data_IF_417637784875
#
_entry.id   IF_417637784875
#
_cell.length_a   1.000
_cell.length_b   1.000
_cell.length_c   1.000
_cell.angle_alpha   90.00
_cell.angle_beta   90.00
_cell.angle_gamma   90.00
#
_symmetry.space_group_name_H-M   'P 1'
#
loop_
_entity.id
_entity.type
_entity.pdbx_description
1 polymer ?
#
# COMPACT_ATOMS: atom_id res chain seq x y z
N UNK A 1 -9.30 -26.13 -30.18
CA UNK A 1 -10.77 -26.21 -30.48
C UNK A 1 -11.14 -24.90 -30.67
N UNK A 2 -12.06 -24.59 -31.63
CA UNK A 2 -12.19 -23.57 -32.16
C UNK A 2 -13.33 -23.02 -31.89
N UNK A 3 -13.43 -22.49 -29.96
CA UNK A 3 -14.69 -21.74 -29.77
C UNK A 3 -15.11 -20.61 -30.20
N UNK A 4 -16.38 -21.04 -31.26
CA UNK A 4 -17.54 -20.12 -31.92
C UNK A 4 -17.76 -18.81 -30.99
N UNK A 5 -17.91 -17.77 -31.09
CA UNK A 5 -18.66 -16.52 -30.05
C UNK A 5 -19.33 -17.17 -29.33
N UNK A 6 -19.21 -16.81 -28.00
CA UNK A 6 -20.05 -17.78 -27.26
C UNK A 6 -21.00 -16.73 -26.62
N UNK A 7 -21.68 -16.60 -26.23
CA UNK A 7 -22.83 -15.58 -25.71
C UNK A 7 -22.52 -15.32 -24.33
N UNK A 8 -22.99 -14.76 -23.91
CA UNK A 8 -22.30 -14.07 -22.33
C UNK A 8 -23.56 -14.97 -21.33
N UNK A 9 -24.39 -15.29 -21.60
CA UNK A 9 -25.13 -16.45 -21.53
C UNK A 9 -24.84 -17.63 -21.32
N UNK A 10 -24.00 -18.53 -22.31
CA UNK A 10 -23.86 -19.99 -22.29
C UNK A 10 -22.54 -20.34 -21.83
N UNK A 11 -21.41 -18.70 -21.57
CA UNK A 11 -20.56 -19.01 -20.84
C UNK A 11 -20.88 -18.76 -19.20
N UNK A 12 -21.63 -17.60 -18.74
CA UNK A 12 -22.20 -17.94 -17.40
C UNK A 12 -22.89 -19.10 -17.13
N UNK A 13 -23.66 -20.27 -18.14
CA UNK A 13 -24.12 -21.13 -17.63
C UNK A 13 -23.16 -22.24 -17.56
N UNK A 14 -22.01 -22.52 -18.25
CA UNK A 14 -20.85 -23.43 -17.94
C UNK A 14 -20.17 -23.29 -16.73
N UNK A 15 -20.13 -21.90 -16.35
CA UNK A 15 -19.07 -21.65 -15.55
C UNK A 15 -19.65 -21.84 -14.25
N UNK A 16 -21.31 -21.87 -14.47
CA UNK A 16 -21.87 -22.04 -13.15
C UNK A 16 -21.89 -23.72 -13.20
N UNK A 17 -22.75 -24.39 -13.67
CA UNK A 17 -23.04 -25.57 -13.77
C UNK A 17 -21.71 -26.86 -14.15
N UNK A 18 -21.08 -26.51 -14.42
CA UNK A 18 -19.48 -27.44 -14.88
C UNK A 18 -18.27 -26.59 -14.04
N UNK A 19 -18.24 -25.44 -13.53
CA UNK A 19 -17.16 -24.93 -12.70
C UNK A 19 -15.55 -24.57 -14.18
N UNK A 20 -16.29 -24.51 -15.42
CA UNK A 20 -15.49 -24.25 -16.51
C UNK A 20 -14.51 -23.49 -16.71
N UNK A 21 -13.12 -23.42 -16.56
CA UNK A 21 -12.26 -22.17 -16.28
C UNK A 21 -11.72 -21.80 -18.02
N UNK A 22 -12.27 -22.44 -19.07
CA UNK A 22 -11.80 -21.97 -20.14
C UNK A 22 -13.10 -21.05 -20.34
N UNK A 23 -14.23 -21.16 -20.19
CA UNK A 23 -15.33 -20.58 -20.10
C UNK A 23 -15.13 -18.99 -19.50
N UNK A 24 -14.55 -19.32 -18.07
CA UNK A 24 -14.43 -17.99 -17.17
C UNK A 24 -13.28 -17.22 -18.08
N UNK A 25 -11.93 -17.49 -18.90
CA UNK A 25 -10.98 -17.34 -19.74
C UNK A 25 -11.19 -16.30 -20.41
N UNK A 26 -12.56 -17.28 -21.54
CA UNK A 26 -13.51 -15.96 -22.63
C UNK A 26 -13.55 -15.11 -22.10
N UNK A 27 -14.40 -15.28 -20.87
CA UNK A 27 -15.25 -13.70 -19.99
C UNK A 27 -14.40 -13.33 -19.72
N UNK A 28 -13.62 -13.57 -19.40
CA UNK A 28 -12.73 -12.41 -18.66
C UNK A 28 -12.23 -11.87 -19.95
N UNK A 29 -11.41 -11.95 -20.97
CA UNK A 29 -10.97 -11.64 -22.10
C UNK A 29 -11.72 -10.67 -22.89
N UNK A 30 -13.11 -11.25 -22.66
CA UNK A 30 -14.13 -10.04 -23.16
C UNK A 30 -14.59 -9.23 -22.16
N UNK A 31 -14.10 -9.12 -20.82
CA UNK A 31 -14.52 -8.15 -20.08
C UNK A 31 -13.16 -7.35 -19.05
N UNK A 32 -12.38 -7.37 -19.53
CA UNK A 32 -10.99 -6.63 -19.04
C UNK A 32 -10.64 -5.24 -19.21
N UNK A 33 -11.42 -5.23 -20.54
CA UNK A 33 -10.91 -3.48 -21.13
C UNK A 33 -11.99 -2.77 -20.34
N UNK A 34 -13.42 -3.60 -20.28
CA UNK A 34 -14.58 -2.78 -19.18
C UNK A 34 -14.41 -2.41 -18.54
N UNK A 35 -13.88 -3.73 -17.47
CA UNK A 35 -13.41 -3.64 -15.92
C UNK A 35 -11.93 -2.59 -15.75
N UNK A 36 -10.93 -2.19 -16.48
CA UNK A 36 -9.95 -1.09 -17.00
C UNK A 36 -10.88 0.17 -16.77
N UNK A 37 -11.96 0.61 -18.04
CA UNK A 37 -12.34 1.64 -18.29
C UNK A 37 -12.96 1.84 -16.56
N UNK A 38 -13.27 0.72 -16.00
CA UNK A 38 -14.28 1.42 -14.62
C UNK A 38 -13.54 1.86 -13.63
N UNK A 39 -12.46 1.06 -13.58
CA UNK A 39 -11.19 1.70 -12.73
C UNK A 39 -10.73 2.93 -12.70
N UNK A 40 -10.27 3.09 -13.76
CA UNK A 40 -10.10 4.61 -14.69
C UNK A 40 -11.00 5.62 -14.34
N UNK A 41 -12.30 5.34 -14.11
CA UNK A 41 -13.27 6.14 -13.52
C UNK A 41 -13.63 6.62 -12.50
N UNK A 42 -13.30 5.77 -11.80
CA UNK A 42 -13.11 5.78 -10.23
C UNK A 42 -12.38 7.02 -9.56
N UNK A 43 -11.55 8.09 -10.28
CA UNK A 43 -10.50 9.10 -9.83
C UNK A 43 -9.95 8.45 -7.85
N UNK A 44 -9.42 7.13 -8.33
CA UNK A 44 -8.10 6.65 -7.70
C UNK A 44 -6.80 7.08 -8.08
N UNK A 45 -6.02 6.69 -7.06
CA UNK A 45 -3.87 6.95 -7.54
C UNK A 45 -3.98 5.81 -8.25
N UNK A 46 -3.24 6.09 -9.09
CA UNK A 46 -2.66 5.05 -10.29
C UNK A 46 -2.44 3.69 -9.59
N UNK A 47 -1.86 4.05 -8.29
CA UNK A 47 -0.89 2.70 -7.47
C UNK A 47 -2.07 1.49 -6.66
N UNK A 48 -3.37 2.12 -6.98
CA UNK A 48 -4.21 1.41 -6.37
C UNK A 48 -4.91 0.96 -7.55
N UNK A 49 -4.51 1.06 -8.82
CA UNK A 49 -5.07 0.83 -10.17
C UNK A 49 -5.47 -0.41 -10.34
N UNK A 50 -4.11 -1.81 -9.95
CA UNK A 50 -3.81 -2.77 -10.16
C UNK A 50 -5.16 -3.84 -9.32
N UNK A 51 -5.00 -3.52 -8.20
CA UNK A 51 -5.64 -3.55 -6.88
C UNK A 51 -7.38 -3.83 -7.45
N UNK A 52 -7.60 -2.53 -7.52
CA UNK A 52 -9.34 -2.11 -7.76
C UNK A 52 -9.38 -3.34 -9.45
N UNK A 53 -8.45 -3.21 -9.91
CA UNK A 53 -8.28 -4.41 -11.67
C UNK A 53 -8.69 -5.36 -10.76
N UNK A 54 -7.88 -6.31 -10.21
CA UNK A 54 -8.05 -7.74 -9.80
C UNK A 54 -9.37 -8.31 -8.97
N UNK A 55 -9.52 -6.80 -7.96
CA UNK A 55 -10.80 -6.56 -7.26
C UNK A 55 -12.41 -6.65 -8.72
N UNK A 56 -12.11 -6.12 -9.56
CA UNK A 56 -13.24 -6.45 -10.68
C UNK A 56 -13.02 -7.58 -11.19
N UNK A 57 -11.70 -8.06 -11.73
CA UNK A 57 -11.99 -9.84 -12.18
C UNK A 57 -12.45 -11.05 -11.00
N UNK A 58 -12.40 -10.49 -9.56
CA UNK A 58 -13.43 -11.32 -8.60
C UNK A 58 -14.34 -11.24 -8.82
N UNK A 59 -14.85 -9.99 -9.21
CA UNK A 59 -16.56 -9.61 -9.31
C UNK A 59 -16.86 -9.77 -10.45
N UNK A 60 -15.84 -10.06 -11.74
CA UNK A 60 -16.81 -10.75 -12.97
C UNK A 60 -17.36 -12.35 -12.55
N UNK A 61 -16.33 -12.40 -12.14
CA UNK A 61 -16.40 -14.30 -11.57
C UNK A 61 -17.48 -14.56 -10.43
N UNK A 62 -17.44 -13.34 -9.30
CA UNK A 62 -18.61 -14.03 -8.75
C UNK A 62 -20.27 -13.21 -9.37
N UNK A 63 -20.14 -12.37 -10.61
CA UNK A 63 -21.33 -11.82 -11.33
C UNK A 63 -21.78 -13.31 -11.88
N UNK A 64 -21.13 -13.97 -13.03
CA UNK A 64 -20.99 -15.38 -13.71
C UNK A 64 -21.70 -16.35 -12.55
N UNK A 65 -21.18 -16.13 -11.50
CA UNK A 65 -22.01 -17.32 -10.27
C UNK A 65 -23.45 -16.98 -10.24
N UNK A 66 -23.51 -15.67 -9.78
CA UNK A 66 -24.67 -15.25 -9.00
C UNK A 66 -26.11 -14.57 -10.27
N UNK A 67 -25.09 -14.47 -11.43
CA UNK A 67 -26.42 -13.94 -12.40
C UNK A 67 -27.83 -14.66 -12.23
N UNK A 68 -28.86 -13.88 -12.71
CA UNK A 68 -30.30 -14.69 -12.64
C UNK A 68 -30.86 -13.85 -13.93
N UNK A 69 -31.40 -14.94 -14.92
CA UNK A 69 -31.98 -14.14 -16.16
C UNK A 69 -33.30 -13.66 -15.84
N UNK A 70 -33.76 -14.26 -15.20
CA UNK A 70 -35.11 -14.36 -14.29
C UNK A 70 -35.32 -12.33 -14.42
N UNK A 71 -34.41 -11.89 -13.86
CA UNK A 71 -34.37 -10.59 -13.24
C UNK A 71 -34.60 -9.74 -14.16
N UNK A 72 -34.93 -9.96 -15.39
CA UNK A 72 -34.82 -9.18 -16.76
C UNK A 72 -33.44 -8.05 -16.64
N UNK A 73 -32.31 -8.22 -16.59
CA UNK A 73 -31.25 -7.49 -16.81
C UNK A 73 -30.16 -8.55 -17.93
N UNK A 74 -29.56 -7.56 -18.40
CA UNK A 74 -28.62 -8.36 -19.03
C UNK A 74 -27.29 -8.43 -18.12
N UNK A 75 -26.40 -9.77 -18.81
CA UNK A 75 -25.51 -10.00 -17.75
C UNK A 75 -23.97 -8.80 -17.74
N UNK A 76 -23.93 -8.23 -19.03
CA UNK A 76 -23.55 -6.86 -19.12
C UNK A 76 -23.86 -5.98 -18.04
N UNK A 77 -25.01 -5.27 -17.71
CA UNK A 77 -25.59 -4.35 -17.47
C UNK A 77 -25.44 -4.80 -15.50
N UNK A 78 -25.75 -6.23 -15.30
CA UNK A 78 -26.06 -6.50 -13.59
C UNK A 78 -24.40 -6.69 -13.16
N UNK A 79 -23.34 -7.11 -13.97
CA UNK A 79 -22.04 -6.53 -13.64
C UNK A 79 -21.67 -5.36 -13.41
N UNK A 80 -21.86 -4.38 -14.22
CA UNK A 80 -21.54 -3.02 -14.58
C UNK A 80 -21.96 -2.48 -13.03
N UNK A 81 -23.21 -3.08 -12.57
CA UNK A 81 -23.72 -2.66 -11.39
C UNK A 81 -22.95 -3.15 -9.74
N UNK A 82 -23.14 -4.36 -9.96
CA UNK A 82 -21.85 -4.38 -8.99
C UNK A 82 -21.30 -4.57 -8.65
N UNK A 83 -20.36 -4.20 -10.11
CA UNK A 83 -18.63 -3.62 -10.11
C UNK A 83 -18.60 -2.08 -9.28
N UNK A 84 -19.78 -1.55 -10.06
CA UNK A 84 -19.48 0.14 -9.66
C UNK A 84 -19.70 0.28 -8.25
N UNK A 85 -20.76 -0.77 -7.32
CA UNK A 85 -20.61 -0.71 -5.80
C UNK A 85 -19.94 -1.43 -5.35
N UNK A 86 -19.38 -1.87 -5.86
CA UNK A 86 -18.02 -2.56 -5.14
C UNK A 86 -16.96 -1.94 -4.70
N UNK A 87 -16.63 -1.04 -5.84
CA UNK A 87 -15.67 -0.16 -6.10
C UNK A 87 -15.97 1.13 -5.38
N UNK A 88 -17.30 1.51 -5.05
CA UNK A 88 -17.30 2.50 -4.00
C UNK A 88 -17.17 2.54 -2.70
N UNK A 89 -17.69 1.15 -2.10
CA UNK A 89 -17.22 0.43 -0.85
C UNK A 89 -15.54 0.54 -0.88
N UNK A 90 -14.87 -0.26 -1.76
CA UNK A 90 -13.08 -0.10 -1.64
C UNK A 90 -12.98 1.27 -1.49
N UNK A 91 -13.62 2.25 -2.28
CA UNK A 91 -12.92 3.79 -1.95
C UNK A 91 -13.27 4.44 -0.86
N UNK A 92 -14.18 3.70 -0.04
CA UNK A 92 -14.77 4.36 1.35
C UNK A 92 -14.27 3.60 2.46
N UNK A 93 -12.97 2.91 1.91
CA UNK A 93 -12.45 2.15 2.95
C UNK A 93 -10.48 2.48 2.79
N UNK A 94 -10.34 3.30 1.65
CA UNK A 94 -9.01 3.69 1.70
C UNK A 94 -8.28 4.81 2.33
N UNK A 95 -7.07 4.30 2.84
CA UNK A 95 -6.57 4.97 4.03
C UNK A 95 -6.55 6.80 3.52
N UNK A 96 -7.25 7.62 4.28
CA UNK A 96 -7.11 9.26 4.16
C UNK A 96 -6.12 9.93 4.26
N UNK A 97 -5.02 9.11 4.92
CA UNK A 97 -3.55 9.52 5.15
C UNK A 97 -2.55 8.35 4.62
N UNK A 98 -1.84 9.00 3.67
CA UNK A 98 -0.80 8.09 3.46
C UNK A 98 0.51 8.68 4.30
N UNK A 99 0.80 7.32 4.90
CA UNK A 99 2.02 7.69 6.29
C UNK A 99 3.28 7.73 5.41
N UNK A 100 4.19 8.05 4.96
CA UNK A 100 5.51 7.97 3.91
C UNK A 100 6.43 7.81 5.59
N UNK A 101 6.91 6.58 5.16
CA UNK A 101 8.28 6.26 6.05
C UNK A 101 9.34 7.24 5.03
N UNK A 102 10.41 7.91 6.58
CA UNK A 102 11.41 8.47 5.92
C UNK A 102 12.24 7.56 6.12
N UNK A 103 12.50 7.50 4.64
CA UNK A 103 13.49 6.81 4.22
C UNK A 103 15.29 6.90 4.86
N UNK A 104 15.27 7.82 5.04
CA UNK A 104 16.55 8.43 5.64
C UNK A 104 16.55 7.78 7.13
N UNK A 105 15.66 7.22 7.53
CA UNK A 105 15.45 6.84 8.78
C UNK A 105 16.42 5.19 9.25
N UNK A 106 16.27 4.66 7.52
CA UNK A 106 16.91 2.94 7.08
C UNK A 106 18.45 3.21 6.35
N UNK A 107 18.31 4.38 5.71
CA UNK A 107 19.50 5.07 5.23
C UNK A 107 20.79 4.51 6.10
N UNK A 108 20.55 5.09 7.52
CA UNK A 108 21.84 5.41 8.50
C UNK A 108 22.62 4.32 8.99
N UNK A 109 21.37 3.49 8.90
CA UNK A 109 21.80 2.38 9.71
C UNK A 109 22.00 0.75 8.91
N UNK A 110 21.90 0.63 7.09
CA UNK A 110 22.33 -0.32 7.03
C UNK A 110 23.95 -0.72 5.75
N UNK A 111 24.70 0.49 6.31
CA UNK A 111 26.27 0.27 5.30
C UNK A 111 26.89 0.52 6.59
N UNK A 112 27.26 0.67 7.40
CA UNK A 112 28.43 0.92 8.65
C UNK A 112 28.32 -0.31 9.43
N UNK A 113 28.43 -1.71 9.24
CA UNK A 113 29.11 -2.82 9.94
C UNK A 113 30.61 -1.80 9.59
N UNK A 114 30.99 -1.67 11.24
CA UNK A 114 32.36 -1.38 11.94
C UNK A 114 33.35 0.06 11.09
N UNK A 115 32.93 0.80 11.23
CA UNK A 115 33.59 2.24 12.17
C UNK A 115 32.78 2.18 13.79
N UNK A 116 34.17 2.00 14.33
CA UNK A 116 34.04 2.35 15.72
C UNK A 116 32.74 3.38 16.65
N UNK A 117 32.20 3.22 16.62
CA UNK A 117 31.20 4.14 17.81
C UNK A 117 31.78 5.10 18.54
N UNK A 118 33.58 4.66 18.66
CA UNK A 118 34.60 5.46 19.52
C UNK A 118 34.96 6.59 19.31
N UNK A 119 35.20 6.43 17.77
CA UNK A 119 35.44 7.61 16.80
C UNK A 119 34.26 8.64 16.88
N UNK A 120 33.10 8.61 16.79
CA UNK A 120 31.63 9.33 16.88
C UNK A 120 31.61 10.29 18.11
N UNK A 121 32.28 9.28 19.33
CA UNK A 121 32.36 9.96 20.60
C UNK A 121 32.92 11.14 20.91
N UNK A 122 34.55 10.82 19.96
CA UNK A 122 35.44 11.71 20.40
C UNK A 122 35.04 13.33 20.19
N UNK A 123 34.48 13.18 18.83
CA UNK A 123 34.11 14.61 17.95
C UNK A 123 32.58 15.35 18.50
N UNK A 124 32.00 14.45 19.94
CA UNK A 124 31.07 15.00 20.82
C UNK A 124 31.06 16.01 21.75
N UNK A 125 30.64 17.05 21.81
CA UNK A 125 30.80 17.53 23.25
C UNK A 125 30.28 16.92 24.27
N UNK A 126 30.49 17.07 25.78
CA UNK A 126 29.86 16.25 26.82
C UNK A 126 28.24 16.12 26.82
N UNK A 127 27.63 16.89 26.44
CA UNK A 127 26.45 17.42 26.37
C UNK A 127 25.70 16.49 25.22
N UNK A 128 26.30 16.32 24.15
CA UNK A 128 25.79 15.49 23.05
C UNK A 128 26.33 13.72 23.22
N UNK A 129 27.10 13.32 23.91
CA UNK A 129 27.63 12.33 24.35
C UNK A 129 26.69 11.78 25.29
N UNK A 130 25.52 12.45 26.28
CA UNK A 130 24.78 12.46 26.77
C UNK A 130 23.88 11.92 26.09
N UNK A 131 23.35 13.26 25.43
CA UNK A 131 22.08 12.53 24.75
C UNK A 131 21.84 11.71 23.42
N UNK A 132 23.54 11.60 22.80
CA UNK A 132 23.47 10.05 22.23
C UNK A 132 23.14 9.09 22.70
N UNK A 133 23.85 9.01 24.15
CA UNK A 133 23.60 7.98 25.14
C UNK A 133 21.95 7.32 25.59
N UNK A 134 21.56 8.57 25.60
CA UNK A 134 19.91 8.35 26.54
C UNK A 134 19.22 8.35 24.61
N UNK A 135 19.35 9.47 23.79
CA UNK A 135 18.11 9.04 22.43
C UNK A 135 18.80 8.10 21.48
N UNK A 136 19.74 7.66 21.18
CA UNK A 136 20.22 6.23 20.37
C UNK A 136 20.43 5.32 20.75
N UNK A 137 21.31 5.45 21.65
CA UNK A 137 21.55 3.87 22.45
C UNK A 137 20.18 3.57 23.15
N UNK A 138 20.01 3.97 24.10
CA UNK A 138 18.84 3.92 24.67
C UNK A 138 17.00 3.98 24.40
N UNK A 139 16.83 4.39 23.23
CA UNK A 139 15.81 4.81 22.89
C UNK A 139 14.55 5.85 23.69
N UNK A 140 15.49 6.54 24.80
CA UNK A 140 14.27 7.19 25.35
C UNK A 140 13.39 8.77 24.45
N UNK A 141 12.57 8.56 24.69
CA UNK A 141 11.80 10.04 24.44
C UNK A 141 12.20 11.36 25.15
N UNK A 142 12.42 12.01 24.18
CA UNK A 142 12.61 13.34 24.38
C UNK A 142 12.19 14.23 25.51
N UNK A 143 11.02 14.11 25.95
CA UNK A 143 10.55 14.64 27.44
C UNK A 143 11.14 14.23 28.71
N UNK A 144 11.60 12.71 28.20
CA UNK A 144 11.85 12.32 29.65
C UNK A 144 13.28 12.62 29.55
N UNK A 145 14.17 12.69 28.53
CA UNK A 145 15.54 13.19 28.92
C UNK A 145 15.51 14.64 29.09
N UNK A 146 14.72 15.87 28.80
CA UNK A 146 14.11 16.79 28.92
C UNK A 146 13.62 16.97 30.61
N UNK A 147 13.58 15.55 31.34
CA UNK A 147 13.01 15.97 32.72
C UNK A 147 14.76 15.74 33.37
N UNK A 148 15.32 14.48 32.88
CA UNK A 148 16.76 13.84 33.28
C UNK A 148 17.69 15.04 33.29
N UNK A 149 17.76 15.41 32.15
CA UNK A 149 18.86 16.82 31.90
C UNK A 149 18.91 17.62 32.58
N UNK A 150 17.64 18.29 33.13
CA UNK A 150 17.55 19.65 33.29
C UNK A 150 17.11 20.67 32.16
N UNK A 151 16.90 20.41 30.86
CA UNK A 151 16.99 20.76 29.55
C UNK A 151 16.02 20.82 29.18
N UNK A 152 15.87 22.37 28.24
CA UNK A 152 14.67 22.58 27.18
C UNK A 152 14.59 21.49 25.59
N UNK A 153 13.46 20.97 25.66
CA UNK A 153 13.32 19.80 24.40
C UNK A 153 14.00 20.49 23.20
N UNK A 154 14.23 21.70 22.59
CA UNK A 154 15.02 22.58 22.11
C UNK A 154 15.78 22.35 21.85
N UNK A 155 16.75 22.49 23.01
CA UNK A 155 18.03 21.72 23.17
C UNK A 155 18.65 20.62 22.79
N UNK A 156 17.52 19.82 23.28
CA UNK A 156 17.98 18.19 22.83
C UNK A 156 18.14 18.11 21.48
N UNK A 157 16.62 18.73 20.31
CA UNK A 157 16.79 18.68 19.33
C UNK A 157 17.55 19.31 18.36
N UNK A 158 18.38 19.85 19.24
CA UNK A 158 19.46 20.96 18.29
C UNK A 158 20.66 19.80 18.21
N UNK A 159 20.68 19.66 19.80
CA UNK A 159 22.17 18.14 19.94
C UNK A 159 21.72 17.39 19.09
N UNK A 160 20.92 16.50 19.22
CA UNK A 160 20.27 15.54 18.10
C UNK A 160 20.58 15.83 16.56
N UNK A 161 20.25 17.21 16.42
CA UNK A 161 20.26 17.75 14.87
C UNK A 161 21.83 17.33 14.50
N UNK A 162 22.48 18.20 15.56
CA UNK A 162 24.01 18.03 15.41
C UNK A 162 24.71 17.12 15.65
N UNK A 163 24.23 15.92 16.13
CA UNK A 163 24.89 14.64 16.40
C UNK A 163 24.82 13.80 15.09
N UNK A 164 23.77 14.28 14.15
CA UNK A 164 23.33 13.81 12.72
C UNK A 164 23.85 14.41 11.56
N UNK A 165 24.56 15.84 11.79
CA UNK A 165 25.10 16.23 10.54
C UNK A 165 26.70 15.57 10.89
N UNK A 166 27.40 15.25 12.34
CA UNK A 166 28.52 14.79 12.53
C UNK A 166 28.59 13.68 11.64
N UNK A 167 27.96 12.85 11.81
CA UNK A 167 27.61 11.02 11.70
C UNK A 167 27.94 11.83 9.90
N UNK A 168 26.70 12.84 9.84
CA UNK A 168 26.81 12.60 8.07
C UNK A 168 28.19 13.00 7.57
N UNK A 169 29.12 13.69 8.14
CA UNK A 169 30.13 14.36 7.67
C UNK A 169 30.95 13.29 7.89
N UNK A 170 31.33 12.36 8.39
CA UNK A 170 32.13 11.08 8.75
C UNK A 170 31.81 10.37 7.84
N UNK A 171 30.71 10.11 6.85
CA UNK A 171 30.72 8.95 5.63
C UNK A 171 31.09 9.58 4.25
#
# INVERSE_FOLDING_TARGET
MYYKIMNDYELVYLIKTQADTIAFDFLYQKYQKFIWKCVHLMHIDQKEHDDFFQEGIQMLYKAALTFDESKNKTFTRYFELILKRHFYQMISKLPKYQLYEDSNFMECFSYHESTSHDEMIDLCSDFEKEIFQYYFIEKQAVKRISKQMSCEPKKIYNAIFRIKEKYKNMI
#
